data_IF_430612557618
#
_entry.id   IF_430612557618
#
_cell.length_a   1.000
_cell.length_b   1.000
_cell.length_c   1.000
_cell.angle_alpha   90.00
_cell.angle_beta   90.00
_cell.angle_gamma   90.00
#
_symmetry.space_group_name_H-M   'P 1'
#
loop_
_entity.id
_entity.type
_entity.pdbx_description
1 polymer ?
#
# COMPACT_ATOMS: atom_id res chain seq x y z
N UNK A 1 -65.92 43.65 24.38
CA UNK A 1 -66.26 42.44 23.51
C UNK A 1 -64.82 41.92 23.93
N UNK A 2 -65.00 40.64 24.44
CA UNK A 2 -64.04 39.61 24.29
C UNK A 2 -63.74 38.01 23.91
N UNK A 3 -62.94 37.80 23.30
CA UNK A 3 -63.57 36.31 22.82
C UNK A 3 -62.16 35.60 23.40
N UNK A 4 -62.14 34.88 23.96
CA UNK A 4 -60.83 33.91 24.19
C UNK A 4 -60.60 32.62 23.36
N UNK A 5 -59.72 32.45 22.82
CA UNK A 5 -59.48 31.44 22.08
C UNK A 5 -58.27 30.31 22.87
N UNK A 6 -58.60 29.18 23.21
CA UNK A 6 -58.01 27.76 23.57
C UNK A 6 -57.40 27.79 22.85
N UNK A 7 -55.80 27.60 23.42
CA UNK A 7 -54.79 27.13 22.88
C UNK A 7 -54.79 25.33 23.56
N UNK A 8 -55.09 24.34 22.24
CA UNK A 8 -54.91 22.89 22.63
C UNK A 8 -53.58 22.34 22.44
N UNK A 9 -53.44 22.03 23.81
CA UNK A 9 -52.04 21.11 23.80
C UNK A 9 -52.23 19.89 23.18
N UNK A 10 -51.26 20.08 21.84
CA UNK A 10 -50.55 18.39 21.64
C UNK A 10 -49.84 17.66 22.22
N UNK A 11 -49.84 16.97 22.74
CA UNK A 11 -49.20 15.69 23.67
C UNK A 11 -48.84 14.96 22.66
N UNK A 12 -47.37 14.78 22.08
CA UNK A 12 -46.41 14.36 21.24
C UNK A 12 -45.81 13.13 22.22
N UNK A 13 -46.44 11.87 21.61
CA UNK A 13 -46.25 10.65 22.07
C UNK A 13 -44.65 9.91 21.63
N UNK A 14 -43.60 10.31 22.40
CA UNK A 14 -42.75 9.61 22.14
C UNK A 14 -42.39 8.06 22.11
N UNK A 15 -42.88 7.54 21.23
CA UNK A 15 -42.53 6.24 20.56
C UNK A 15 -41.13 5.71 20.86
N UNK A 16 -40.49 5.45 22.13
CA UNK A 16 -39.52 4.57 22.39
C UNK A 16 -39.37 3.61 21.46
N UNK A 17 -38.13 3.48 20.42
CA UNK A 17 -38.46 2.49 19.62
C UNK A 17 -37.49 1.36 20.43
N UNK A 18 -38.00 0.08 21.15
CA UNK A 18 -37.13 -1.06 21.81
C UNK A 18 -36.04 -1.51 20.67
N UNK A 19 -34.76 -1.03 21.58
CA UNK A 19 -33.49 -1.87 21.09
C UNK A 19 -33.55 -3.32 21.51
N UNK A 20 -33.93 -4.01 20.07
CA UNK A 20 -33.96 -5.34 19.47
C UNK A 20 -32.74 -6.31 20.18
N UNK A 21 -32.40 -6.30 21.53
CA UNK A 21 -30.97 -7.13 22.16
C UNK A 21 -31.09 -8.50 21.12
N UNK A 22 -30.11 -8.66 20.03
CA UNK A 22 -29.97 -10.23 19.24
C UNK A 22 -29.37 -10.76 20.80
N UNK A 23 -30.03 -11.64 20.92
CA UNK A 23 -29.70 -12.85 22.39
C UNK A 23 -28.34 -13.88 20.94
N UNK A 24 -27.39 -13.21 20.73
CA UNK A 24 -26.59 -14.60 19.56
C UNK A 24 -26.27 -15.12 21.19
N UNK A 25 -26.80 -17.08 20.81
CA UNK A 25 -26.19 -18.30 21.52
C UNK A 25 -24.75 -18.00 21.61
N UNK A 26 -24.10 -17.87 22.94
CA UNK A 26 -22.67 -18.24 23.21
C UNK A 26 -21.84 -19.45 22.68
N UNK A 27 -22.32 -20.30 22.11
CA UNK A 27 -21.43 -20.90 21.09
C UNK A 27 -20.94 -20.15 19.77
N UNK A 28 -21.98 -19.81 18.89
CA UNK A 28 -21.97 -18.87 18.35
C UNK A 28 -21.39 -17.67 17.76
N UNK A 29 -21.20 -17.07 19.14
CA UNK A 29 -20.23 -16.16 19.47
C UNK A 29 -19.32 -16.44 19.54
N UNK A 30 -18.88 -17.57 20.34
CA UNK A 30 -17.30 -18.29 20.37
C UNK A 30 -16.72 -18.53 19.07
N UNK A 31 -17.59 -19.26 18.09
CA UNK A 31 -17.40 -19.35 16.83
C UNK A 31 -16.75 -18.73 15.78
N UNK A 32 -17.60 -17.23 15.89
CA UNK A 32 -17.08 -15.73 15.45
C UNK A 32 -15.74 -15.30 15.50
N UNK A 33 -16.01 -15.54 16.78
CA UNK A 33 -14.27 -15.21 17.47
C UNK A 33 -13.24 -15.52 16.80
N UNK A 34 -13.50 -16.87 17.23
CA UNK A 34 -12.41 -17.91 16.70
C UNK A 34 -12.14 -18.06 15.07
N UNK A 35 -13.08 -17.16 14.70
CA UNK A 35 -13.18 -17.23 12.87
C UNK A 35 -12.52 -15.77 12.64
N UNK A 36 -12.69 -14.58 13.42
CA UNK A 36 -11.90 -13.77 13.17
C UNK A 36 -10.51 -13.60 13.75
N UNK A 37 -10.31 -14.34 14.77
CA UNK A 37 -9.14 -14.58 15.16
C UNK A 37 -8.14 -15.50 14.10
N UNK A 38 -8.55 -16.80 13.78
CA UNK A 38 -8.22 -17.10 12.75
C UNK A 38 -7.56 -16.26 11.68
N UNK A 39 -8.61 -15.83 11.05
CA UNK A 39 -8.39 -14.63 9.91
C UNK A 39 -7.44 -13.57 10.31
N UNK A 40 -7.02 -13.55 11.39
CA UNK A 40 -6.50 -12.18 12.13
C UNK A 40 -4.89 -12.76 11.76
N UNK A 41 -4.96 -14.28 12.78
CA UNK A 41 -3.52 -14.96 12.21
C UNK A 41 -3.14 -15.30 11.14
N UNK A 42 -4.17 -15.81 10.48
CA UNK A 42 -3.32 -16.01 8.44
C UNK A 42 -3.27 -14.80 8.24
N UNK A 43 -3.76 -13.42 7.67
CA UNK A 43 -3.37 -12.84 7.09
C UNK A 43 -2.29 -12.16 8.38
N UNK A 44 -1.82 -12.49 9.23
CA UNK A 44 -0.33 -12.03 10.12
C UNK A 44 0.39 -12.69 9.35
N UNK A 45 0.42 -14.15 9.25
CA UNK A 45 1.09 -15.12 8.58
C UNK A 45 1.99 -14.78 7.23
N UNK A 46 0.43 -14.41 6.21
CA UNK A 46 0.56 -14.07 4.90
C UNK A 46 2.02 -12.50 4.61
N UNK A 47 1.56 -11.56 5.92
CA UNK A 47 2.38 -10.30 5.74
C UNK A 47 3.68 -10.82 6.04
N UNK A 48 4.10 -11.59 7.04
CA UNK A 48 5.20 -11.89 7.16
C UNK A 48 6.35 -12.76 6.89
N UNK A 49 6.14 -13.15 5.59
CA UNK A 49 7.01 -14.19 4.87
C UNK A 49 7.55 -13.52 3.82
N UNK A 50 8.45 -12.19 3.90
CA UNK A 50 9.21 -11.96 2.59
C UNK A 50 10.48 -11.47 2.48
N UNK A 51 10.92 -12.24 4.08
CA UNK A 51 12.46 -12.53 4.26
C UNK A 51 13.13 -13.56 3.55
N UNK A 52 14.63 -13.76 3.91
CA UNK A 52 15.65 -14.65 3.66
C UNK A 52 15.37 -14.56 2.23
N UNK A 53 15.61 -12.98 1.87
CA UNK A 53 15.96 -13.00 0.36
C UNK A 53 17.47 -12.67 0.25
N UNK A 54 18.21 -12.97 -0.92
CA UNK A 54 20.05 -12.70 -0.69
C UNK A 54 19.96 -11.46 -2.18
N UNK A 55 20.79 -10.68 -1.77
CA UNK A 55 20.98 -9.61 -2.67
C UNK A 55 21.67 -10.20 -4.10
N UNK A 56 21.05 -9.52 -5.14
CA UNK A 56 21.78 -9.64 -6.61
C UNK A 56 23.25 -9.95 -6.91
N UNK A 57 23.73 -10.43 -7.28
CA UNK A 57 25.00 -10.99 -7.18
C UNK A 57 25.27 -10.85 -8.99
N UNK A 58 26.33 -9.31 -9.24
CA UNK A 58 26.66 -9.40 -10.34
C UNK A 58 27.20 -7.68 -10.67
N UNK A 59 26.88 -7.07 -11.68
CA UNK A 59 27.48 -5.97 -12.00
C UNK A 59 26.02 -5.23 -12.80
N UNK A 60 25.11 -4.37 -12.88
CA UNK A 60 24.12 -4.14 -13.70
C UNK A 60 24.22 -2.64 -14.20
N UNK A 61 23.16 -2.60 -14.98
CA UNK A 61 23.27 -0.94 -15.84
C UNK A 61 22.49 -0.22 -14.57
N UNK A 62 22.64 1.04 -14.28
CA UNK A 62 21.98 1.78 -13.14
C UNK A 62 21.10 2.83 -14.20
N UNK A 63 19.78 3.12 -14.21
CA UNK A 63 19.24 3.91 -14.34
C UNK A 63 19.59 5.40 -13.45
N UNK A 64 19.46 6.63 -14.25
CA UNK A 64 20.57 7.91 -13.87
C UNK A 64 19.40 8.59 -12.74
N UNK A 65 17.96 8.20 -12.68
CA UNK A 65 16.73 8.56 -11.60
C UNK A 65 16.39 7.54 -10.46
N UNK A 66 15.96 7.63 -9.31
CA UNK A 66 15.43 6.70 -8.45
C UNK A 66 13.60 7.14 -8.13
N UNK A 67 13.69 8.66 -8.93
CA UNK A 67 12.01 9.42 -8.66
C UNK A 67 12.16 10.01 -9.96
N UNK A 68 10.74 10.30 -10.75
CA UNK A 68 10.47 11.20 -11.45
C UNK A 68 9.06 11.66 -11.26
N UNK A 69 8.63 12.42 -9.99
CA UNK A 69 7.35 13.07 -9.90
C UNK A 69 6.99 13.80 -11.13
N UNK A 70 6.46 13.75 -12.35
CA UNK A 70 5.67 14.99 -12.98
C UNK A 70 4.72 15.76 -12.16
N UNK A 71 4.37 15.21 -11.39
CA UNK A 71 2.62 16.29 -10.61
C UNK A 71 3.15 16.75 -9.66
N UNK A 72 4.40 16.69 -8.49
CA UNK A 72 4.58 17.28 -7.36
C UNK A 72 3.86 16.65 -6.43
N UNK A 73 3.90 15.06 -6.60
CA UNK A 73 2.73 14.64 -5.09
C UNK A 73 3.24 14.31 -4.31
N UNK A 74 3.91 14.15 -4.01
CA UNK A 74 5.20 13.26 -3.25
C UNK A 74 6.43 14.38 -2.65
N UNK A 75 6.49 14.73 -1.10
CA UNK A 75 7.47 15.27 -0.51
C UNK A 75 8.00 15.11 -0.16
N UNK A 76 9.41 16.14 0.20
CA UNK A 76 10.41 15.48 0.54
C UNK A 76 11.36 14.42 -0.13
N UNK A 77 11.59 14.59 -1.70
CA UNK A 77 12.08 13.65 -2.78
C UNK A 77 13.19 13.11 -2.56
N UNK A 78 14.10 14.02 -1.92
CA UNK A 78 15.37 13.68 -1.90
C UNK A 78 15.48 12.84 -0.13
N UNK A 79 14.78 12.50 0.44
CA UNK A 79 14.07 11.43 1.62
C UNK A 79 13.39 10.53 1.13
N UNK A 80 13.17 10.49 0.04
CA UNK A 80 12.46 8.90 -0.62
C UNK A 80 13.56 8.19 -1.30
N UNK A 81 14.27 9.57 -2.24
CA UNK A 81 15.62 8.29 -2.92
C UNK A 81 16.51 8.37 -1.95
N UNK A 82 16.67 8.81 -0.85
CA UNK A 82 17.47 7.74 -0.08
C UNK A 82 16.92 6.37 0.38
N UNK A 83 16.03 5.81 0.81
CA UNK A 83 15.27 5.24 0.83
C UNK A 83 15.51 4.22 -0.39
N UNK A 84 15.52 4.75 -1.63
CA UNK A 84 15.44 3.76 -2.58
C UNK A 84 16.53 3.11 -2.77
N UNK A 85 17.64 4.19 -2.44
CA UNK A 85 19.14 4.00 -2.86
C UNK A 85 19.73 3.31 -1.78
N UNK A 86 19.09 3.14 -0.44
CA UNK A 86 19.48 1.90 0.48
C UNK A 86 18.92 0.95 0.14
N UNK A 87 17.82 0.54 -0.04
CA UNK A 87 17.26 -0.56 -1.12
C UNK A 87 18.45 -1.21 -2.21
N UNK A 88 18.82 -0.23 -3.18
CA UNK A 88 19.80 -0.39 -4.22
C UNK A 88 20.79 -1.08 -3.63
N UNK A 89 21.85 -0.43 -2.49
CA UNK A 89 23.14 -1.02 -2.09
C UNK A 89 23.37 -1.61 -1.27
N UNK A 90 22.15 -2.14 -0.70
CA UNK A 90 21.52 -3.52 0.20
C UNK A 90 21.33 -4.70 -1.03
N UNK A 91 20.58 -4.29 -1.49
CA UNK A 91 19.88 -5.52 -2.85
C UNK A 91 20.63 -5.59 -3.80
N UNK A 92 21.31 -4.89 -4.86
CA UNK A 92 21.68 -4.78 -6.06
C UNK A 92 20.29 -4.46 -7.09
N UNK A 93 19.32 -4.14 -6.27
CA UNK A 93 18.19 -4.10 -7.10
C UNK A 93 17.58 -2.64 -7.37
N UNK A 94 17.45 -1.97 -8.49
CA UNK A 94 16.92 -0.69 -8.53
C UNK A 94 15.66 -0.30 -8.36
N UNK A 95 15.13 0.03 -7.78
CA UNK A 95 13.77 0.16 -8.04
C UNK A 95 13.24 1.80 -8.28
N UNK A 96 12.85 1.92 -9.25
CA UNK A 96 12.50 3.51 -10.08
C UNK A 96 10.85 3.42 -9.91
N UNK A 97 10.47 4.89 -9.14
CA UNK A 97 9.27 5.23 -8.91
C UNK A 97 9.02 6.84 -9.68
N UNK A 98 7.91 6.34 -10.42
CA UNK A 98 7.03 7.23 -11.51
C UNK A 98 5.12 7.46 -10.88
N UNK A 99 5.45 8.78 -10.94
CA UNK A 99 4.44 9.79 -10.27
C UNK A 99 3.78 10.20 -11.65
N UNK A 100 2.79 9.98 -11.85
CA UNK A 100 1.95 10.36 -12.86
C UNK A 100 0.88 10.92 -13.21
N UNK A 101 0.19 11.48 -13.70
CA UNK A 101 -1.32 11.86 -14.06
C UNK A 101 -1.87 11.09 -14.69
N UNK A 102 -0.97 10.59 -16.12
CA UNK A 102 -2.07 9.77 -16.93
C UNK A 102 -2.24 8.50 -16.94
N UNK A 103 -3.34 7.96 -17.86
CA UNK A 103 -3.90 6.70 -17.28
C UNK A 103 -3.06 5.36 -17.87
N UNK A 104 -2.84 4.58 -17.05
CA UNK A 104 -2.06 3.54 -16.92
C UNK A 104 -2.93 1.93 -17.33
N UNK A 105 -1.97 1.24 -17.39
CA UNK A 105 -2.42 -0.49 -17.22
C UNK A 105 -1.01 -0.81 -17.62
N UNK A 106 -1.06 -2.40 -17.00
CA UNK A 106 -0.66 -3.28 -16.55
C UNK A 106 0.49 -3.26 -17.86
N UNK A 107 -0.20 -3.54 -19.01
CA UNK A 107 0.89 -3.63 -20.47
C UNK A 107 1.44 -2.35 -20.70
N UNK A 108 0.82 -1.19 -20.39
CA UNK A 108 1.64 0.26 -20.42
C UNK A 108 3.09 0.37 -19.44
N UNK A 109 2.44 -0.50 -18.28
CA UNK A 109 3.82 -0.46 -17.04
C UNK A 109 5.29 -1.25 -17.57
N UNK A 110 4.49 -2.78 -18.28
CA UNK A 110 5.73 -3.38 -18.66
C UNK A 110 6.11 -2.93 -20.16
N UNK A 111 5.67 -1.94 -21.02
CA UNK A 111 6.09 -1.37 -22.20
C UNK A 111 6.90 -0.59 -22.05
N UNK A 112 6.77 0.45 -20.50
CA UNK A 112 7.76 1.62 -19.91
C UNK A 112 8.78 1.12 -19.56
N UNK A 113 8.82 0.28 -18.54
CA UNK A 113 9.89 -1.03 -18.24
C UNK A 113 10.74 -1.02 -19.66
N UNK A 114 10.63 -2.01 -19.99
CA UNK A 114 11.91 -1.65 -21.44
C UNK A 114 11.97 -0.95 -22.08
N UNK A 115 11.31 0.25 -21.88
CA UNK A 115 12.03 1.58 -22.53
C UNK A 115 12.92 2.21 -21.58
N UNK A 116 12.87 2.02 -20.46
CA UNK A 116 13.73 2.76 -19.43
C UNK A 116 15.52 1.36 -19.18
N UNK A 117 14.84 0.34 -19.20
CA UNK A 117 15.66 -0.52 -18.66
C UNK A 117 16.07 -1.54 -19.61
N UNK A 118 17.50 -1.68 -19.65
CA UNK A 118 18.37 -2.44 -20.71
C UNK A 118 18.60 -3.63 -19.83
N UNK A 119 18.40 -3.94 -18.68
CA UNK A 119 18.57 -5.02 -18.13
C UNK A 119 17.85 -5.61 -17.07
N UNK A 120 17.49 -7.20 -16.67
CA UNK A 120 16.25 -7.65 -15.61
C UNK A 120 16.27 -6.97 -13.84
N UNK A 121 17.36 -6.37 -13.64
CA UNK A 121 17.71 -5.93 -11.90
C UNK A 121 17.03 -5.13 -11.92
N UNK A 122 15.89 -4.65 -12.28
CA UNK A 122 15.38 -3.35 -12.53
C UNK A 122 13.77 -4.09 -11.63
N UNK A 123 12.97 -2.70 -11.01
CA UNK A 123 11.38 -2.90 -10.91
C UNK A 123 11.20 -1.21 -11.00
N UNK A 124 10.01 -1.22 -11.65
CA UNK A 124 9.64 0.25 -11.90
C UNK A 124 8.05 0.09 -11.11
N UNK A 125 8.33 1.41 -10.57
CA UNK A 125 6.58 1.39 -9.80
C UNK A 125 6.28 2.64 -10.35
N UNK A 126 5.10 2.59 -10.57
CA UNK A 126 3.58 3.89 -11.07
C UNK A 126 2.80 3.97 -10.05
N UNK A 127 2.75 5.17 -9.78
CA UNK A 127 1.86 5.82 -8.69
C UNK A 127 0.70 7.09 -9.76
N UNK A 128 -0.50 6.50 -9.63
CA UNK A 128 -1.31 7.29 -10.63
C UNK A 128 -1.83 8.42 -9.75
N UNK A 129 -2.23 9.94 -10.00
CA UNK A 129 -2.65 10.81 -9.17
C UNK A 129 -4.04 10.81 -9.66
N UNK A 130 -4.86 10.22 -10.59
CA UNK A 130 -6.00 10.77 -11.01
C UNK A 130 -7.01 10.22 -10.12
N UNK A 131 -8.50 11.45 -10.01
CA UNK A 131 -8.90 11.49 -8.88
C UNK A 131 -9.89 10.19 -9.14
N UNK A 132 -9.73 9.41 -10.08
CA UNK A 132 -10.90 8.72 -10.54
C UNK A 132 -10.45 7.08 -10.54
N UNK A 133 -9.27 6.80 -10.48
CA UNK A 133 -8.25 5.55 -10.48
C UNK A 133 -7.12 5.77 -9.45
N UNK A 134 -7.16 4.78 -8.31
CA UNK A 134 -6.08 4.74 -7.53
C UNK A 134 -5.82 3.60 -7.68
N UNK A 135 -5.03 3.35 -8.81
CA UNK A 135 -4.08 2.67 -9.61
C UNK A 135 -2.57 2.27 -9.43
N UNK A 136 -2.58 1.38 -8.54
CA UNK A 136 -0.99 1.81 -8.50
C UNK A 136 -0.36 0.11 -9.75
N UNK A 137 0.60 0.54 -10.32
CA UNK A 137 0.81 -0.23 -11.25
C UNK A 137 2.42 -0.74 -11.31
N UNK A 138 3.31 -1.86 -11.64
CA UNK A 138 4.51 -2.34 -11.56
C UNK A 138 4.64 -2.90 -12.43
N UNK A 139 6.40 -3.86 -12.55
CA UNK A 139 6.80 -4.08 -13.87
C UNK A 139 8.22 -4.32 -12.52
N UNK A 140 8.35 -5.92 -12.98
CA UNK A 140 9.52 -6.49 -12.19
C UNK A 140 10.40 -7.28 -13.48
N UNK A 141 11.30 -7.14 -13.41
CA UNK A 141 12.78 -7.62 -14.42
C UNK A 141 13.00 -9.64 -13.39
N UNK A 142 12.97 -9.96 -14.28
CA UNK A 142 13.08 -11.86 -13.92
C UNK A 142 14.34 -12.17 -12.88
N UNK A 143 15.76 -11.20 -12.83
CA UNK A 143 16.56 -11.39 -12.30
C UNK A 143 16.20 -10.49 -10.99
N UNK A 144 15.38 -9.47 -10.72
CA UNK A 144 14.72 -8.71 -9.63
C UNK A 144 13.68 -9.28 -8.79
N UNK A 145 12.48 -10.16 -9.73
CA UNK A 145 11.81 -11.17 -9.38
C UNK A 145 12.33 -12.32 -7.88
N UNK A 146 13.98 -12.56 -8.08
CA UNK A 146 14.47 -13.68 -7.27
C UNK A 146 14.63 -13.38 -5.80
N UNK A 147 14.83 -11.95 -5.35
CA UNK A 147 14.53 -10.93 -4.54
C UNK A 147 13.78 -10.16 -4.07
N UNK A 148 12.74 -9.39 -5.02
CA UNK A 148 11.44 -8.71 -4.54
C UNK A 148 10.61 -9.51 -5.53
N UNK A 149 9.91 -10.67 -4.98
CA UNK A 149 8.83 -10.85 -5.68
C UNK A 149 7.96 -10.49 -5.59
N UNK A 150 5.96 -11.16 -6.60
CA UNK A 150 5.14 -10.52 -7.02
C UNK A 150 4.73 -10.39 -5.35
N UNK A 151 4.97 -11.03 -4.20
CA UNK A 151 4.44 -10.87 -2.77
C UNK A 151 5.53 -9.92 -2.26
N UNK A 152 6.58 -10.21 -2.25
CA UNK A 152 7.07 -8.99 -1.18
C UNK A 152 7.33 -7.61 -2.24
N UNK A 153 6.72 -7.23 -3.83
CA UNK A 153 6.19 -5.96 -4.30
C UNK A 153 4.89 -5.29 -3.79
N UNK A 154 3.84 -6.39 -3.46
CA UNK A 154 2.51 -5.91 -3.13
C UNK A 154 2.62 -5.44 -1.77
N UNK A 155 3.87 -5.85 -1.04
CA UNK A 155 4.08 -5.78 0.57
C UNK A 155 4.62 -4.31 0.08
N UNK A 156 5.30 -3.71 -0.25
CA UNK A 156 6.33 -2.55 -0.50
C UNK A 156 5.53 -1.80 -1.28
N UNK A 157 4.12 -2.23 -2.19
CA UNK A 157 3.28 -1.00 -2.97
C UNK A 157 2.60 -0.50 -1.95
N UNK A 158 1.59 -1.60 -1.35
CA UNK A 158 0.52 -1.37 -0.18
C UNK A 158 1.15 -0.37 1.22
N UNK A 159 2.12 -0.86 1.29
CA UNK A 159 2.64 0.07 2.70
C UNK A 159 3.36 1.12 2.25
N UNK A 160 3.34 2.02 1.00
CA UNK A 160 3.64 2.94 0.62
C UNK A 160 2.74 4.01 0.47
N UNK A 161 1.91 3.26 -0.37
CA UNK A 161 0.53 3.99 -0.84
C UNK A 161 -0.30 4.29 0.82
N UNK A 162 -0.17 3.58 1.72
CA UNK A 162 -0.88 3.88 3.02
C UNK A 162 -0.54 4.99 3.75
N UNK A 163 1.25 4.91 3.43
CA UNK A 163 1.67 5.82 4.16
C UNK A 163 2.19 7.57 4.08
N UNK A 164 0.98 7.19 3.01
CA UNK A 164 1.08 9.10 1.88
C UNK A 164 1.66 9.25 1.34
N UNK A 165 1.99 10.85 1.21
CA UNK A 165 2.97 11.99 0.32
C UNK A 165 4.17 12.16 1.03
N UNK A 166 4.26 11.55 2.15
CA UNK A 166 5.79 12.01 3.38
C UNK A 166 6.88 11.38 3.09
N UNK A 167 7.71 12.08 2.46
CA UNK A 167 8.90 11.29 2.13
C UNK A 167 10.15 11.04 3.49
N UNK A 168 9.59 11.37 4.34
CA UNK A 168 10.04 10.49 6.11
C UNK A 168 9.10 9.00 5.76
N UNK A 169 8.01 9.19 5.62
CA UNK A 169 7.53 7.69 5.88
C UNK A 169 8.10 6.73 4.88
N UNK A 170 8.31 7.44 3.77
CA UNK A 170 8.62 6.39 2.31
C UNK A 170 10.26 5.95 2.68
N UNK A 171 10.96 6.86 3.23
CA UNK A 171 12.51 6.50 3.57
C UNK A 171 12.35 5.19 4.69
N UNK A 172 11.69 5.59 5.42
CA UNK A 172 11.42 4.84 6.99
C UNK A 172 10.69 3.29 5.92
N UNK A 173 10.19 3.30 5.42
CA UNK A 173 9.48 1.91 4.61
C UNK A 173 10.28 0.80 3.94
N UNK A 174 11.23 1.93 3.32
CA UNK A 174 11.59 1.61 2.19
C UNK A 174 12.83 0.84 2.83
N UNK A 175 13.72 1.78 4.07
CA UNK A 175 14.34 0.89 4.89
C UNK A 175 14.28 -0.31 5.81
N UNK A 176 12.68 -0.31 6.18
CA UNK A 176 12.41 -1.30 7.24
C UNK A 176 11.82 -2.61 5.78
N UNK A 177 11.76 -2.01 4.86
CA UNK A 177 11.19 -3.46 4.19
C UNK A 177 12.64 -3.96 3.70
N UNK A 178 13.35 -3.38 3.17
CA UNK A 178 15.10 -3.78 2.67
C UNK A 178 15.33 -4.83 3.51
N UNK A 179 15.39 -4.25 5.04
CA UNK A 179 15.92 -4.91 6.25
C UNK A 179 15.31 -6.19 6.39
N UNK A 180 13.78 -6.38 6.68
CA UNK A 180 12.84 -7.28 5.98
C UNK A 180 13.51 -8.09 5.16
N UNK A 181 13.42 -7.93 4.31
CA UNK A 181 13.68 -8.45 2.59
C UNK A 181 14.78 -9.61 3.25
N UNK A 182 16.02 -8.84 3.76
CA UNK A 182 17.34 -9.70 3.47
C UNK A 182 17.28 -10.31 5.44
N UNK A 183 16.56 -10.30 6.01
CA UNK A 183 16.83 -10.15 7.31
C UNK A 183 16.12 -12.38 6.94
N UNK A 184 17.38 -13.01 8.31
CA UNK A 184 17.06 -14.56 8.18
C UNK A 184 15.88 -14.66 8.97
N UNK A 185 15.27 -15.91 8.44
CA UNK A 185 14.15 -16.20 8.89
C UNK A 185 14.11 -17.11 10.53
#
# INVERSE_FOLDING_TARGET
MAHGGHCGRSHVHHHYRGRSSINIPTPILILIILGVLAISIWEASVKSDIGSKKPLEGTYATYPLYLIDETNYLSDHELIINGLQYLYDKTNVQVVVVVSSGSWSDQKAVDEYYKMFDDEAHMLIIITTSWYEKYDYYAIGDLTNSVIDDRAADYLINTLINNSRNGEKWERVLKEFTDKLLSAS
#
